data_IF_698055078399
#
_entry.id   IF_698055078399
#
_cell.length_a   1.000
_cell.length_b   1.000
_cell.length_c   1.000
_cell.angle_alpha   90.00
_cell.angle_beta   90.00
_cell.angle_gamma   90.00
#
_symmetry.space_group_name_H-M   'P 1'
#
loop_
_entity.id
_entity.type
_entity.pdbx_description
1 polymer ?
#
# COMPACT_ATOMS: atom_id res chain seq x y z
N UNK A 1 5.44 13.09 16.34
CA UNK A 1 4.39 12.10 16.20
C UNK A 1 4.25 11.02 15.54
N UNK A 2 3.65 9.95 15.83
CA UNK A 2 4.03 9.31 15.00
C UNK A 2 3.44 9.18 13.68
N UNK A 3 4.58 8.49 12.68
CA UNK A 3 4.58 8.55 10.85
C UNK A 3 3.76 7.18 10.52
N UNK A 4 3.08 6.91 9.99
CA UNK A 4 2.74 6.14 8.74
C UNK A 4 2.72 6.18 7.71
N UNK A 5 2.86 5.07 6.79
CA UNK A 5 2.11 5.03 5.57
C UNK A 5 1.51 3.74 4.95
N UNK A 6 0.60 4.54 4.02
CA UNK A 6 -0.69 3.76 3.29
C UNK A 6 0.45 3.30 2.37
N UNK A 7 0.80 1.76 2.36
CA UNK A 7 1.21 1.21 1.22
C UNK A 7 0.28 0.91 0.16
N UNK A 8 0.71 0.89 -1.16
CA UNK A 8 0.21 0.22 -1.95
C UNK A 8 0.37 -0.69 -3.12
N UNK A 9 -0.10 -1.96 -3.51
CA UNK A 9 -0.09 -3.01 -4.13
C UNK A 9 -0.90 -2.80 -5.17
N UNK A 10 0.12 -2.25 -6.68
CA UNK A 10 -0.88 -2.02 -7.67
C UNK A 10 -0.34 -3.22 -8.48
N UNK A 11 -1.20 -4.54 -8.03
CA UNK A 11 -1.09 -5.83 -8.76
C UNK A 11 -1.27 -5.94 -10.12
N UNK A 12 -0.80 -5.69 -10.84
CA UNK A 12 0.08 -6.00 -12.35
C UNK A 12 0.22 -7.21 -12.75
N UNK A 13 -0.59 -8.29 -13.10
CA UNK A 13 0.43 -9.64 -13.29
C UNK A 13 0.97 -10.42 -11.89
N UNK A 14 1.73 -11.35 -12.85
CA UNK A 14 3.37 -12.01 -11.42
C UNK A 14 4.20 -11.13 -11.11
N UNK A 15 3.84 -9.48 -10.95
CA UNK A 15 4.61 -8.76 -10.37
C UNK A 15 4.19 -8.01 -9.19
N UNK A 16 4.12 -7.98 -7.90
CA UNK A 16 3.77 -7.55 -6.82
C UNK A 16 4.81 -5.95 -6.42
N UNK A 17 4.33 -5.04 -6.97
CA UNK A 17 5.01 -3.50 -6.83
C UNK A 17 4.52 -3.15 -5.84
N UNK A 18 5.08 -2.70 -4.63
CA UNK A 18 4.59 -2.67 -3.85
C UNK A 18 5.31 -0.83 -3.47
N UNK A 19 4.13 0.29 -3.38
CA UNK A 19 5.04 1.82 -3.03
C UNK A 19 4.41 2.63 -1.94
N UNK A 20 5.06 3.31 -1.35
CA UNK A 20 3.99 4.29 -0.50
C UNK A 20 3.37 5.33 -1.76
N UNK A 21 1.98 5.15 -1.29
CA UNK A 21 1.26 5.87 -1.51
C UNK A 21 0.93 7.15 -1.06
N UNK A 22 1.26 7.07 0.28
CA UNK A 22 0.81 8.14 1.41
C UNK A 22 1.75 8.38 2.63
N UNK A 23 1.93 9.05 2.88
CA UNK A 23 2.50 9.29 3.96
C UNK A 23 1.28 10.21 5.22
N UNK A 24 1.33 9.72 6.31
CA UNK A 24 0.35 10.25 6.96
C UNK A 24 0.45 10.27 8.50
N UNK A 25 0.35 11.40 9.23
CA UNK A 25 0.74 11.79 10.75
C UNK A 25 0.00 11.81 11.74
N UNK A 26 -0.48 11.25 13.00
CA UNK A 26 -0.99 11.32 14.46
C UNK A 26 -1.26 9.51 14.93
N UNK A 27 -1.84 10.16 15.65
CA UNK A 27 -2.33 8.28 16.02
C UNK A 27 -2.30 7.24 14.90
N UNK A 28 -2.49 5.90 15.61
CA UNK A 28 -2.80 5.01 14.64
C UNK A 28 -4.16 4.50 14.52
N UNK A 29 -5.37 5.25 15.26
CA UNK A 29 -6.39 5.76 14.86
C UNK A 29 -6.93 6.44 13.35
N UNK A 30 -5.97 7.39 14.22
CA UNK A 30 -6.25 8.72 13.00
C UNK A 30 -5.64 8.31 11.70
N UNK A 31 -4.55 8.00 11.33
CA UNK A 31 -4.15 7.45 10.29
C UNK A 31 -4.81 6.42 10.03
N UNK A 32 -5.40 5.27 10.90
CA UNK A 32 -6.15 4.23 9.95
C UNK A 32 -7.79 5.22 9.77
N UNK A 33 -8.39 5.89 10.00
CA UNK A 33 -9.34 6.79 9.52
C UNK A 33 -8.88 7.38 8.44
N UNK A 34 -7.76 8.20 8.02
CA UNK A 34 -7.18 8.72 7.03
C UNK A 34 -7.26 7.46 5.26
N UNK A 35 -6.21 6.23 6.06
CA UNK A 35 -6.49 5.36 5.05
C UNK A 35 -7.90 4.65 4.73
N UNK A 36 -9.02 5.04 4.98
CA UNK A 36 -9.98 4.00 4.66
C UNK A 36 -10.84 5.49 4.05
N UNK A 37 -10.76 7.00 4.58
CA UNK A 37 -10.88 8.14 3.36
C UNK A 37 -10.13 7.95 1.87
N UNK A 38 -9.07 7.40 2.19
CA UNK A 38 -8.08 7.63 0.64
C UNK A 38 -8.73 6.20 0.07
N UNK A 39 -9.08 4.88 0.30
CA UNK A 39 -9.30 3.73 0.15
C UNK A 39 -11.20 4.16 -0.90
N UNK A 40 -12.24 5.41 -0.07
CA UNK A 40 -13.16 5.55 -1.10
C UNK A 40 -12.36 6.59 -1.67
N UNK A 41 -11.99 7.36 -1.67
CA UNK A 41 -11.78 8.57 -2.78
C UNK A 41 -11.09 7.96 -3.75
N UNK A 42 -10.27 6.73 -4.03
CA UNK A 42 -9.46 6.22 -4.81
C UNK A 42 -10.56 5.39 -5.86
N UNK A 43 -11.48 4.71 -5.04
CA UNK A 43 -12.36 3.71 -5.50
C UNK A 43 -13.54 5.13 -6.51
N UNK A 44 -13.51 6.59 -5.94
CA UNK A 44 -14.86 7.34 -6.71
C UNK A 44 -13.59 8.01 -7.92
N UNK A 45 -12.25 8.08 -8.04
CA UNK A 45 -11.72 8.70 -9.04
C UNK A 45 -11.67 7.63 -10.48
N UNK A 46 -11.26 6.31 -10.19
CA UNK A 46 -11.53 4.94 -10.94
C UNK A 46 -13.11 4.93 -11.39
N UNK A 47 -14.39 5.38 -10.60
CA UNK A 47 -15.41 5.50 -11.09
C UNK A 47 -15.99 6.60 -12.27
N UNK A 48 -15.20 8.01 -11.63
CA UNK A 48 -15.24 9.32 -12.39
C UNK A 48 -14.47 9.45 -13.91
N UNK A 49 -13.98 8.74 -13.93
CA UNK A 49 -12.91 8.56 -15.04
C UNK A 49 -13.56 7.81 -16.57
N UNK A 50 -15.04 8.20 -16.37
CA UNK A 50 -15.30 7.47 -17.45
C UNK A 50 -16.05 5.93 -17.31
N UNK A 51 -16.20 4.93 -16.43
CA UNK A 51 -16.08 3.77 -16.31
C UNK A 51 -17.67 3.49 -15.71
N UNK A 52 -18.77 4.06 -16.18
CA UNK A 52 -20.22 4.74 -15.41
C UNK A 52 -21.08 3.28 -14.93
N UNK A 53 -20.09 2.12 -14.57
CA UNK A 53 -21.15 0.85 -14.19
C UNK A 53 -19.55 0.17 -13.38
N UNK A 54 -19.11 0.76 -12.10
CA UNK A 54 -18.31 0.54 -11.50
C UNK A 54 -19.02 -0.24 -10.10
N UNK A 55 -18.95 -1.35 -10.04
CA UNK A 55 -19.22 -2.13 -8.45
C UNK A 55 -18.02 -2.11 -7.52
N UNK A 56 -18.08 -1.67 -6.42
CA UNK A 56 -17.03 -1.47 -5.61
C UNK A 56 -16.98 -2.77 -4.34
N UNK A 57 -16.30 -3.18 -4.28
CA UNK A 57 -16.39 -4.27 -3.39
C UNK A 57 -15.18 -4.20 -1.95
N UNK A 58 -14.68 -3.37 -0.58
CA UNK A 58 -14.43 -3.64 -0.11
C UNK A 58 -13.91 -4.28 1.03
N UNK A 59 -12.90 -5.45 0.81
CA UNK A 59 -12.46 -6.91 1.81
C UNK A 59 -11.54 -6.25 2.82
N UNK A 60 -11.65 -6.34 3.99
CA UNK A 60 -11.04 -6.17 5.60
C UNK A 60 -10.12 -7.71 5.01
N UNK A 61 -8.63 -7.58 5.16
CA UNK A 61 -7.54 -8.82 4.94
C UNK A 61 -7.35 -8.83 6.10
N UNK A 62 -6.72 -7.87 6.83
CA UNK A 62 -6.30 -7.75 8.59
C UNK A 62 -6.57 -6.73 9.01
N UNK A 63 -6.06 -6.55 10.07
CA UNK A 63 -6.44 -5.25 11.39
C UNK A 63 -6.21 -3.57 10.19
N UNK A 64 -4.72 -4.35 9.51
CA UNK A 64 -4.02 -3.12 8.81
C UNK A 64 -4.52 -2.60 7.68
N UNK A 65 -5.37 -3.86 6.76
CA UNK A 65 -4.89 -3.87 5.46
C UNK A 65 -6.63 -4.34 4.74
N UNK A 66 -6.72 -3.66 3.46
CA UNK A 66 -7.47 -4.01 2.77
C UNK A 66 -7.90 -3.90 1.53
N UNK A 67 -8.53 -5.01 0.64
CA UNK A 67 -8.52 -5.16 -0.83
C UNK A 67 -9.61 -4.16 -1.23
N UNK A 68 -9.29 -3.43 -2.38
CA UNK A 68 -10.30 -2.63 -3.11
C UNK A 68 -10.80 -3.49 -4.12
N UNK A 69 -11.72 -3.91 -4.44
CA UNK A 69 -12.22 -4.44 -5.81
C UNK A 69 -12.72 -3.67 -7.24
N UNK A 70 -12.45 -3.21 -8.07
CA UNK A 70 -13.30 -2.46 -8.42
C UNK A 70 -13.98 -3.09 -10.03
N UNK A 71 -14.74 -3.68 -10.11
CA UNK A 71 -15.27 -4.31 -11.06
C UNK A 71 -15.84 -2.95 -12.45
N UNK A 72 -15.49 -2.96 -13.60
CA UNK A 72 -16.03 -2.42 -14.63
C UNK A 72 -16.72 -3.57 -15.37
N UNK A 73 -17.36 -3.01 -16.61
CA UNK A 73 -17.68 -3.87 -17.72
C UNK A 73 -17.24 -4.76 -18.59
N UNK A 74 -14.99 -4.56 -18.71
CA UNK A 74 -14.57 -4.94 -19.56
C UNK A 74 -13.67 -6.04 -18.56
N UNK A 75 -13.15 -4.99 -17.32
CA UNK A 75 -12.13 -5.44 -16.78
C UNK A 75 -12.41 -5.86 -14.92
N UNK A 76 -11.53 -6.10 -13.98
CA UNK A 76 -11.87 -5.95 -12.75
C UNK A 76 -10.16 -5.58 -11.79
N UNK A 77 -10.66 -4.27 -11.45
CA UNK A 77 -8.77 -3.83 -10.70
C UNK A 77 -9.19 -4.27 -9.75
N UNK A 78 -7.76 -4.29 -9.02
CA UNK A 78 -8.04 -4.63 -7.45
C UNK A 78 -6.38 -4.14 -6.95
N UNK A 79 -6.55 -3.56 -6.24
CA UNK A 79 -5.39 -2.94 -5.50
C UNK A 79 -5.74 -3.36 -3.69
N UNK A 80 -4.99 -3.41 -3.35
CA UNK A 80 -4.04 -3.73 -1.77
C UNK A 80 -3.87 -2.62 -1.18
N UNK A 81 -4.37 -1.86 0.05
CA UNK A 81 -4.05 -0.68 1.09
C UNK A 81 -3.25 -1.68 2.25
N UNK A 82 -2.79 -1.10 2.64
CA UNK A 82 -1.86 -1.42 4.14
C UNK A 82 -1.36 -0.37 5.11
N UNK A 83 -1.52 0.13 6.20
CA UNK A 83 -0.78 1.09 7.12
C UNK A 83 -0.21 0.21 7.98
N UNK A 84 0.91 0.92 7.57
CA UNK A 84 2.06 0.59 8.08
C UNK A 84 2.98 1.84 9.07
N UNK A 85 3.44 1.41 10.40
CA UNK A 85 3.97 2.77 11.33
C UNK A 85 5.34 2.72 10.35
N UNK A 86 5.74 4.00 10.52
CA UNK A 86 7.26 4.01 9.90
C UNK A 86 8.35 4.44 11.17
N UNK A 87 8.89 2.97 11.39
CA UNK A 87 9.63 3.33 12.51
C UNK A 87 10.93 4.03 12.65
N UNK A 88 11.53 4.27 11.23
CA UNK A 88 12.70 4.85 11.03
C UNK A 88 12.84 5.58 10.21
N UNK A 89 13.46 7.27 10.45
CA UNK A 89 13.06 8.58 9.08
C UNK A 89 14.64 7.96 8.93
N UNK A 90 14.81 8.00 7.33
CA UNK A 90 16.13 7.08 6.74
C UNK A 90 16.48 8.46 5.99
N UNK A 91 16.21 9.80 6.74
CA UNK A 91 16.78 10.97 6.89
C UNK A 91 18.00 10.74 7.49
N UNK A 92 18.47 10.59 8.74
CA UNK A 92 19.13 9.83 9.55
C UNK A 92 19.95 9.08 8.74
N UNK A 93 21.43 9.35 8.49
CA UNK A 93 22.65 8.77 7.78
C UNK A 93 22.91 7.57 8.47
N UNK A 94 22.05 6.25 8.62
CA UNK A 94 23.09 5.67 9.23
C UNK A 94 22.72 4.13 8.82
N UNK A 95 21.96 4.10 7.44
CA UNK A 95 22.01 2.67 7.39
C UNK A 95 22.86 2.14 6.23
N UNK A 96 23.99 1.35 6.15
CA UNK A 96 24.96 0.96 5.37
C UNK A 96 24.07 -0.08 4.01
N UNK A 97 24.56 0.22 2.94
CA UNK A 97 24.02 0.20 2.04
C UNK A 97 24.15 -1.42 1.25
N UNK A 98 24.99 -2.16 2.44
CA UNK A 98 24.59 -3.49 2.36
C UNK A 98 24.81 -4.66 3.28
N UNK A 99 23.93 -5.10 2.95
CA UNK A 99 23.15 -6.54 3.36
C UNK A 99 23.99 -7.48 2.41
N UNK A 100 24.59 -7.11 1.27
CA UNK A 100 25.43 -8.12 0.69
C UNK A 100 25.99 -9.10 1.71
N UNK A 101 25.33 -10.57 2.03
CA UNK A 101 25.95 -11.13 3.11
C UNK A 101 26.66 -11.98 1.72
N UNK A 102 28.01 -12.29 2.63
CA UNK A 102 29.09 -12.89 1.87
C UNK A 102 28.74 -14.42 2.12
N UNK A 103 28.78 -15.44 0.84
CA UNK A 103 28.85 -16.32 0.72
C UNK A 103 30.25 -16.87 0.27
N UNK A 104 30.69 -17.03 2.05
CA UNK A 104 32.39 -17.30 2.30
C UNK A 104 32.25 -19.15 0.91
N UNK A 105 32.45 -19.46 -0.18
CA UNK A 105 32.97 -20.24 -0.35
C UNK A 105 33.40 -21.41 0.60
N UNK A 106 33.14 -22.23 1.21
CA UNK A 106 34.19 -23.00 2.04
C UNK A 106 35.52 -23.43 0.45
N UNK A 107 36.63 -23.61 1.45
CA UNK A 107 37.71 -24.46 0.53
C UNK A 107 37.69 -25.48 1.43
N UNK A 108 37.53 -26.75 0.58
CA UNK A 108 38.31 -28.13 0.69
C UNK A 108 38.79 -28.67 -0.57
#
# INVERSE_FOLDING_TARGET
MPRWAVIRDAGQAESFTFGVYRELEGSEAEAHSAMLRIIDEYGHAHTASGRRRQRRQVYRISERSYLLRCHNRMFTDETVFTLAELIADTRDQEFPDSLYGWISPGSD
#
